data_IF_654991092037
#
_entry.id   IF_654991092037
#
_cell.length_a   1.000
_cell.length_b   1.000
_cell.length_c   1.000
_cell.angle_alpha   90.00
_cell.angle_beta   90.00
_cell.angle_gamma   90.00
#
_symmetry.space_group_name_H-M   'P 1'
#
loop_
_entity.id
_entity.type
_entity.pdbx_description
1 polymer ?
#
# COMPACT_ATOMS: atom_id res chain seq x y z
N UNK A 1 10.22 16.60 8.60
CA UNK A 1 11.91 16.42 9.67
C UNK A 1 12.73 16.16 8.25
N UNK A 2 13.50 17.09 8.34
CA UNK A 2 14.49 16.60 7.25
C UNK A 2 15.23 15.37 6.92
N UNK A 3 15.51 14.82 8.18
CA UNK A 3 15.96 13.06 8.00
C UNK A 3 14.85 12.15 7.67
N UNK A 4 13.45 12.36 7.28
CA UNK A 4 11.96 11.91 7.16
C UNK A 4 12.05 12.17 5.76
N UNK A 5 12.13 13.52 5.33
CA UNK A 5 12.14 13.91 4.03
C UNK A 5 13.06 13.33 2.98
N UNK A 6 14.40 12.89 3.73
CA UNK A 6 15.17 12.65 2.69
C UNK A 6 15.39 11.09 2.53
N UNK A 7 15.02 10.48 3.52
CA UNK A 7 14.90 9.30 3.32
C UNK A 7 13.33 8.57 2.66
N UNK A 8 11.94 9.45 2.09
CA UNK A 8 11.62 9.51 1.39
C UNK A 8 11.62 9.70 0.37
N UNK A 9 12.50 10.71 -0.12
CA UNK A 9 13.16 11.27 -1.33
C UNK A 9 13.80 9.75 -2.15
N UNK A 10 14.66 9.54 -1.09
CA UNK A 10 15.53 8.21 -1.55
C UNK A 10 14.59 7.05 -2.01
N UNK A 11 13.80 6.72 -1.11
CA UNK A 11 12.78 5.89 -1.03
C UNK A 11 12.22 6.01 -2.65
N UNK A 12 11.68 7.45 -2.75
CA UNK A 12 11.05 7.35 -4.26
C UNK A 12 12.14 7.14 -5.41
N UNK A 13 12.95 7.76 -5.02
CA UNK A 13 13.82 7.41 -6.24
C UNK A 13 14.47 6.23 -6.48
N UNK A 14 14.25 5.50 -5.43
CA UNK A 14 15.18 3.76 -6.09
C UNK A 14 13.92 2.90 -6.52
N UNK A 15 12.66 3.28 -6.17
CA UNK A 15 11.20 3.02 -6.38
C UNK A 15 11.15 3.53 -8.01
N UNK A 16 11.30 4.71 -8.64
CA UNK A 16 11.50 5.01 -9.81
C UNK A 16 12.39 4.08 -10.71
N UNK A 17 13.38 4.48 -9.88
CA UNK A 17 14.84 2.99 -10.82
C UNK A 17 14.36 1.48 -11.14
N UNK A 18 14.12 0.75 -9.44
CA UNK A 18 13.49 -0.35 -9.67
C UNK A 18 11.86 -0.46 -10.68
N UNK A 19 11.31 0.16 -10.36
CA UNK A 19 9.68 -0.38 -11.11
C UNK A 19 9.46 0.25 -12.49
N UNK A 20 10.51 1.18 -12.72
CA UNK A 20 10.62 2.54 -13.80
C UNK A 20 9.45 3.02 -14.07
N UNK A 21 8.64 3.49 -12.75
CA UNK A 21 7.90 4.74 -12.46
C UNK A 21 7.57 5.25 -11.71
N UNK A 22 6.93 6.53 -11.45
CA UNK A 22 6.79 7.08 -10.15
C UNK A 22 5.59 6.55 -9.33
N UNK A 23 5.60 5.88 -8.89
CA UNK A 23 4.78 4.92 -7.74
C UNK A 23 4.26 5.87 -6.44
N UNK A 24 5.21 6.64 -6.00
CA UNK A 24 5.22 7.24 -4.71
C UNK A 24 5.13 8.85 -5.74
N UNK A 25 4.68 9.38 -6.84
CA UNK A 25 4.23 9.98 -6.67
C UNK A 25 2.76 10.88 -7.07
N UNK A 26 2.12 9.63 -6.77
CA UNK A 26 0.72 9.75 -6.97
C UNK A 26 0.02 9.14 -5.42
N UNK A 27 0.76 9.06 -4.30
CA UNK A 27 0.35 9.40 -3.14
C UNK A 27 -0.55 10.14 -2.56
N UNK A 28 -1.46 10.22 -1.28
CA UNK A 28 -2.92 10.73 -0.82
C UNK A 28 -2.26 10.54 0.28
N UNK A 29 -2.71 11.89 0.84
CA UNK A 29 -2.35 12.05 2.18
C UNK A 29 -1.45 12.21 3.22
N UNK A 30 0.09 12.32 2.84
CA UNK A 30 1.12 12.68 3.05
C UNK A 30 1.64 13.59 4.38
N UNK A 31 0.88 14.63 4.28
CA UNK A 31 0.63 15.49 5.17
C UNK A 31 -1.32 15.83 5.60
N UNK A 32 -0.96 15.65 6.53
CA UNK A 32 -2.82 16.29 7.33
C UNK A 32 -2.29 17.34 7.92
N UNK A 33 -3.10 18.12 8.08
CA UNK A 33 -2.86 19.26 8.73
C UNK A 33 -3.30 18.85 10.43
N UNK A 34 -2.78 19.73 11.11
CA UNK A 34 -2.83 19.49 12.75
C UNK A 34 -3.81 19.71 12.89
N UNK A 35 -4.59 20.73 12.65
CA UNK A 35 -5.75 21.06 12.92
C UNK A 35 -6.96 20.30 12.23
N UNK A 36 -6.94 19.36 11.36
CA UNK A 36 -7.39 18.49 10.83
C UNK A 36 -8.44 18.10 11.46
N UNK A 37 -9.90 17.47 11.60
CA UNK A 37 -10.85 17.20 12.33
C UNK A 37 -10.80 15.39 11.79
N UNK A 38 -10.36 14.94 12.86
CA UNK A 38 -10.46 13.16 12.85
C UNK A 38 -11.64 12.82 12.09
N UNK A 39 -11.70 11.65 10.94
CA UNK A 39 -12.82 11.18 10.30
C UNK A 39 -13.32 10.21 11.71
N UNK A 40 -14.63 9.79 11.55
CA UNK A 40 -15.23 8.54 12.29
C UNK A 40 -14.31 7.24 12.09
N UNK A 41 -13.58 7.16 13.37
CA UNK A 41 -13.03 6.07 13.72
C UNK A 41 -11.45 6.54 13.45
N UNK A 42 -11.19 7.38 13.24
CA UNK A 42 -9.59 7.83 12.91
C UNK A 42 -9.14 8.50 14.68
N UNK A 43 -8.04 8.19 15.09
CA UNK A 43 -7.04 8.96 16.18
C UNK A 43 -7.56 10.47 16.33
N UNK A 44 -7.07 10.93 16.77
CA UNK A 44 -7.34 12.55 16.63
C UNK A 44 -5.47 12.76 16.78
N UNK A 45 -5.02 11.94 16.73
CA UNK A 45 -3.39 12.52 16.74
C UNK A 45 -2.88 11.10 15.52
N UNK A 46 -2.78 11.41 14.22
CA UNK A 46 -2.13 10.33 13.58
C UNK A 46 -0.73 10.73 13.18
N UNK A 47 -0.43 9.89 12.39
CA UNK A 47 1.69 9.41 12.33
C UNK A 47 1.62 11.00 10.52
N UNK A 48 0.36 10.58 9.96
CA UNK A 48 0.16 11.66 9.18
C UNK A 48 0.54 13.08 9.58
N UNK A 49 -0.23 13.48 10.57
CA UNK A 49 0.09 15.03 10.79
C UNK A 49 1.22 14.97 11.49
N UNK A 50 1.73 14.31 11.95
CA UNK A 50 2.88 13.94 12.45
C UNK A 50 4.21 14.04 11.00
N UNK A 51 4.00 14.02 9.74
CA UNK A 51 4.68 14.02 8.83
C UNK A 51 5.70 13.03 8.51
N UNK A 52 5.25 11.18 9.32
CA UNK A 52 5.78 10.32 9.55
C UNK A 52 5.19 9.23 9.11
N UNK A 53 4.18 9.23 8.28
CA UNK A 53 3.67 8.55 8.15
C UNK A 53 2.58 8.83 6.55
N UNK A 54 2.99 8.05 5.51
CA UNK A 54 1.51 8.08 4.23
C UNK A 54 1.11 7.02 3.84
N UNK A 55 0.08 7.46 3.10
CA UNK A 55 -0.66 6.25 2.94
C UNK A 55 -1.01 6.37 1.31
N UNK A 56 -1.00 4.99 1.01
CA UNK A 56 -1.31 4.60 -0.43
C UNK A 56 -3.05 4.67 -1.08
N UNK A 57 -3.62 5.51 -2.49
CA UNK A 57 -4.15 4.88 -2.70
C UNK A 57 -4.35 3.63 -3.67
N UNK A 58 -6.02 2.77 -3.31
CA UNK A 58 -5.41 1.56 -4.15
C UNK A 58 -5.85 1.48 -5.74
N UNK A 59 -6.09 2.73 -6.00
CA UNK A 59 -6.83 2.96 -7.40
C UNK A 59 -5.89 2.38 -8.73
N UNK A 60 -4.47 1.95 -8.10
CA UNK A 60 -3.43 1.35 -8.86
C UNK A 60 -3.86 0.07 -8.73
N UNK A 61 -4.37 -0.82 -7.84
CA UNK A 61 -4.46 -2.22 -7.15
C UNK A 61 -6.40 -2.48 -7.90
N UNK A 62 -6.79 -1.63 -8.21
CA UNK A 62 -8.39 -1.01 -9.00
C UNK A 62 -8.10 -1.20 -10.37
N UNK A 63 -8.63 -1.89 -11.41
CA UNK A 63 -9.16 -2.15 -12.31
C UNK A 63 -9.08 -3.26 -13.22
N UNK A 64 -9.18 -3.12 -14.48
CA UNK A 64 -8.96 -4.60 -15.30
C UNK A 64 -7.34 -5.00 -15.21
N UNK A 65 -6.58 -4.23 -15.45
CA UNK A 65 -5.24 -4.45 -15.03
C UNK A 65 -4.17 -3.48 -14.16
N UNK A 66 -4.26 -4.11 -12.89
CA UNK A 66 -3.87 -3.41 -11.57
C UNK A 66 -2.35 -3.33 -11.48
N UNK A 67 -1.84 -2.04 -11.42
CA UNK A 67 -0.30 -1.77 -11.19
C UNK A 67 0.33 -2.05 -10.33
N UNK A 68 -0.87 -2.32 -8.86
CA UNK A 68 0.24 -2.62 -7.57
C UNK A 68 -1.05 -4.06 -7.37
N UNK A 69 -0.35 -4.70 -6.84
CA UNK A 69 -0.83 -6.00 -6.51
C UNK A 69 -0.82 -6.26 -4.99
N UNK A 70 -1.66 -6.84 -3.77
CA UNK A 70 -1.50 -6.91 -2.71
C UNK A 70 -1.51 -8.15 -1.95
N UNK A 71 -0.68 -8.36 -0.99
CA UNK A 71 -0.55 -9.59 -0.43
C UNK A 71 -1.77 -9.40 0.36
N UNK A 72 -2.39 -10.09 1.63
CA UNK A 72 -2.71 -9.98 3.09
C UNK A 72 -2.59 -11.08 3.68
N UNK A 73 -1.81 -10.56 4.56
CA UNK A 73 -0.73 -11.17 6.24
C UNK A 73 -1.82 -10.40 6.92
N UNK A 74 -2.02 -12.10 8.02
CA UNK A 74 -2.71 -11.94 9.32
C UNK A 74 -1.75 -12.31 10.34
N UNK A 75 -0.91 -11.37 11.56
CA UNK A 75 0.24 -11.44 11.99
C UNK A 75 -0.51 -10.68 13.31
N UNK A 76 -0.57 -11.98 14.28
CA UNK A 76 -1.35 -11.64 15.46
C UNK A 76 -2.44 -11.32 16.14
N UNK A 77 -3.43 -11.88 14.79
CA UNK A 77 -4.95 -11.14 15.00
C UNK A 77 -4.98 -9.77 14.20
N UNK A 78 -3.74 -9.09 13.84
CA UNK A 78 -3.80 -7.98 12.84
C UNK A 78 -3.66 -7.97 11.45
N UNK A 79 -4.45 -7.31 10.28
CA UNK A 79 -4.39 -7.71 8.91
C UNK A 79 -3.39 -6.53 8.70
N UNK A 80 -1.69 -7.05 8.12
CA UNK A 80 -1.10 -6.13 7.52
C UNK A 80 -0.92 -6.33 5.64
N UNK A 81 -0.91 -5.85 4.87
CA UNK A 81 -0.68 -5.69 3.58
C UNK A 81 0.58 -5.36 2.90
N UNK A 82 1.14 -6.19 2.39
CA UNK A 82 2.38 -6.68 1.64
C UNK A 82 2.32 -5.62 -0.06
N UNK A 83 2.72 -5.04 -0.53
CA UNK A 83 2.58 -4.00 -1.41
C UNK A 83 3.89 -5.17 -2.39
N UNK A 84 3.44 -5.18 -3.56
CA UNK A 84 4.14 -5.64 -4.93
C UNK A 84 3.31 -4.35 -6.03
N UNK A 85 4.80 -3.83 -6.55
CA UNK A 85 4.66 -2.74 -7.79
C UNK A 85 4.68 -3.40 -8.61
N UNK A 86 3.76 -3.62 -9.88
CA UNK A 86 4.06 -4.12 -11.20
C UNK A 86 5.06 -3.21 -12.22
N UNK A 87 6.74 -3.52 -12.50
CA UNK A 87 7.43 -3.25 -13.37
C UNK A 87 6.73 -2.18 -14.21
N UNK A 88 7.68 -1.02 -15.04
CA UNK A 88 6.80 -0.96 -16.31
C UNK A 88 7.75 -1.70 -17.45
N UNK A 89 9.19 -2.06 -17.16
CA UNK A 89 8.99 -3.29 -18.04
C UNK A 89 8.80 -4.94 -17.71
N UNK A 90 8.31 -5.59 -18.58
CA UNK A 90 7.56 -6.61 -18.25
C UNK A 90 8.31 -7.92 -19.32
N UNK A 91 9.36 -7.79 -19.46
CA UNK A 91 10.23 -8.23 -20.25
C UNK A 91 11.10 -9.34 -19.18
N UNK A 92 11.27 -8.72 -17.64
CA UNK A 92 12.08 -9.53 -16.81
C UNK A 92 13.85 -8.72 -16.72
N UNK A 93 14.04 -7.72 -17.28
CA UNK A 93 14.74 -6.72 -16.92
C UNK A 93 14.55 -5.95 -15.60
N UNK A 94 13.47 -5.62 -15.02
CA UNK A 94 13.14 -5.11 -13.81
C UNK A 94 12.18 -6.35 -13.20
N UNK A 95 12.21 -6.19 -11.75
CA UNK A 95 11.57 -7.00 -10.83
C UNK A 95 11.71 -8.32 -11.12
N UNK A 96 10.26 -9.37 -10.29
CA UNK A 96 10.51 -10.39 -10.45
C UNK A 96 9.23 -10.95 -10.43
N UNK A 97 8.84 -12.25 -11.02
CA UNK A 97 7.46 -12.88 -11.20
C UNK A 97 6.95 -13.11 -9.58
N UNK A 98 5.78 -12.58 -9.06
CA UNK A 98 4.97 -12.89 -7.96
C UNK A 98 4.88 -14.57 -7.85
N UNK A 99 5.01 -14.93 -6.73
CA UNK A 99 5.36 -16.22 -5.86
C UNK A 99 3.83 -17.05 -5.61
N UNK A 100 3.35 -16.24 -5.16
CA UNK A 100 1.58 -16.14 -4.52
C UNK A 100 0.44 -15.46 -5.03
N UNK A 101 -0.43 -16.00 -4.76
CA UNK A 101 -2.09 -15.33 -5.26
C UNK A 101 -2.24 -14.06 -4.49
N UNK A 102 -2.70 -12.91 -4.96
CA UNK A 102 -2.65 -11.77 -4.47
C UNK A 102 -4.38 -11.65 -4.07
N UNK A 103 -4.22 -10.55 -2.91
CA UNK A 103 -5.88 -10.28 -2.86
C UNK A 103 -6.50 -9.26 -3.94
N UNK A 104 -7.98 -9.95 -4.49
CA UNK A 104 -8.94 -8.97 -5.08
C UNK A 104 -9.62 -8.19 -4.32
N UNK A 105 -9.43 -6.71 -4.56
CA UNK A 105 -10.40 -5.58 -3.63
C UNK A 105 -11.73 -5.85 -4.28
N UNK A 106 -11.35 -6.01 -6.01
CA UNK A 106 -12.75 -5.78 -6.34
C UNK A 106 -13.44 -6.67 -6.27
N UNK A 107 -13.06 -7.36 -6.06
CA UNK A 107 -14.20 -8.76 -5.44
C UNK A 107 -15.30 -8.32 -4.72
N UNK A 108 -14.71 -7.24 -4.32
CA UNK A 108 -15.75 -6.30 -3.10
C UNK A 108 -17.28 -5.90 -3.70
N UNK A 109 -17.31 -5.51 -5.38
CA UNK A 109 -18.27 -4.48 -6.10
C UNK A 109 -18.93 -5.94 -6.57
N UNK A 110 -18.54 -7.24 -6.70
CA UNK A 110 -19.51 -8.74 -7.11
C UNK A 110 -20.81 -8.62 -6.61
N UNK A 111 -21.37 -9.61 -6.84
CA UNK A 111 -22.61 -10.05 -6.11
C UNK A 111 -22.90 -10.68 -4.66
N UNK A 112 -21.41 -11.21 -4.35
CA UNK A 112 -21.20 -12.11 -3.36
C UNK A 112 -21.49 -10.98 -1.62
N UNK A 113 -22.48 -11.07 -1.23
CA UNK A 113 -21.73 -10.13 0.25
C UNK A 113 -20.99 -10.53 1.07
N UNK A 114 -20.45 -11.95 1.15
CA UNK A 114 -19.67 -12.34 2.09
C UNK A 114 -18.02 -11.92 1.21
N UNK A 115 -17.64 -11.31 -0.02
CA UNK A 115 -17.10 -10.70 0.07
C UNK A 115 -16.70 -9.40 -0.18
N UNK A 116 -17.56 -8.38 -0.24
CA UNK A 116 -18.18 -7.27 0.32
C UNK A 116 -17.73 -7.48 2.09
N UNK A 117 -18.24 -7.92 2.79
CA UNK A 117 -17.67 -8.41 4.51
C UNK A 117 -16.15 -8.23 4.54
N UNK A 118 -15.64 -9.59 3.85
CA UNK A 118 -14.21 -9.61 3.92
C UNK A 118 -13.39 -8.80 3.24
N UNK A 119 -14.03 -7.69 2.72
CA UNK A 119 -12.91 -6.63 1.94
C UNK A 119 -12.46 -7.19 0.51
N UNK A 120 -12.70 -7.98 0.07
CA UNK A 120 -12.44 -8.84 -1.30
C UNK A 120 -12.47 -10.30 -1.26
N UNK A 121 -11.83 -11.02 -2.37
CA UNK A 121 -11.04 -12.51 -1.98
C UNK A 121 -9.61 -12.09 -2.55
N UNK A 122 -9.71 -14.18 -2.38
CA UNK A 122 -8.18 -14.08 -2.82
C UNK A 122 -8.48 -14.66 -4.64
N UNK A 123 -6.85 -14.26 -5.00
CA UNK A 123 -7.60 -14.62 -6.83
C UNK A 123 -7.51 -15.54 -6.68
N UNK A 124 -7.92 -16.90 -7.46
CA UNK A 124 -7.76 -18.11 -7.93
C UNK A 124 -6.41 -18.61 -8.57
N UNK A 125 -5.74 -17.51 -9.45
CA UNK A 125 -4.66 -17.65 -9.46
C UNK A 125 -3.35 -16.69 -9.63
N UNK A 126 -2.05 -16.71 -9.41
CA UNK A 126 -1.05 -15.41 -9.35
C UNK A 126 -1.07 -15.21 -10.38
N UNK A 127 -0.93 -13.43 -10.69
CA UNK A 127 -0.82 -12.52 -11.55
C UNK A 127 0.74 -12.72 -12.47
N UNK A 128 0.43 -12.50 -13.75
CA UNK A 128 1.47 -12.99 -14.14
C UNK A 128 2.22 -11.32 -14.35
N UNK A 129 3.54 -11.47 -14.63
CA UNK A 129 4.11 -10.60 -15.18
C UNK A 129 5.24 -10.19 -13.89
N UNK A 130 5.93 -9.04 -13.82
CA UNK A 130 7.31 -8.78 -13.24
C UNK A 130 7.06 -7.12 -12.08
N UNK A 131 7.46 -7.27 -10.92
CA UNK A 131 7.11 -6.99 -9.95
C UNK A 131 8.27 -6.47 -8.52
N UNK A 132 8.26 -5.26 -8.37
CA UNK A 132 8.84 -5.32 -7.22
C UNK A 132 8.24 -5.43 -5.60
N UNK A 133 9.34 -5.60 -4.63
CA UNK A 133 8.52 -5.85 -3.65
C UNK A 133 8.11 -4.71 -2.86
N UNK A 134 7.32 -3.84 -2.94
CA UNK A 134 7.85 -2.47 -2.29
C UNK A 134 7.82 -2.16 -1.13
N UNK A 135 7.07 -3.11 -0.44
CA UNK A 135 7.25 -3.48 1.53
C UNK A 135 8.35 -3.86 1.72
N UNK A 136 9.29 -4.35 1.00
CA UNK A 136 10.79 -4.81 1.34
C UNK A 136 11.69 -3.66 1.01
N UNK A 137 11.30 -3.16 -0.11
CA UNK A 137 12.07 -1.90 -0.63
C UNK A 137 12.05 -0.55 0.59
N UNK A 138 10.64 -0.49 0.42
CA UNK A 138 10.48 0.44 1.99
C UNK A 138 11.14 0.21 3.39
N UNK A 139 11.05 -0.79 3.80
CA UNK A 139 12.13 -1.18 5.11
C UNK A 139 13.54 -1.23 4.77
N UNK A 140 13.79 -0.74 4.02
CA UNK A 140 15.66 -0.85 3.24
C UNK A 140 15.77 0.76 3.56
N UNK A 141 14.80 1.30 3.91
CA UNK A 141 15.21 3.14 3.91
C UNK A 141 13.84 3.45 5.18
N UNK A 142 13.79 2.45 5.96
CA UNK A 142 13.40 2.81 7.55
C UNK A 142 11.59 3.09 7.36
N UNK A 143 11.38 2.44 6.43
CA UNK A 143 9.71 2.69 6.40
C UNK A 143 9.09 1.13 7.21
N UNK A 144 8.35 0.87 7.53
CA UNK A 144 7.33 -0.15 7.87
C UNK A 144 6.13 0.15 8.07
N UNK A 145 5.32 -1.18 7.40
CA UNK A 145 4.27 -1.10 7.62
C UNK A 145 3.68 -1.26 8.77
N UNK A 146 1.84 -0.52 9.09
CA UNK A 146 1.20 -0.44 10.22
C UNK A 146 -0.29 -1.56 9.97
N UNK A 147 -0.53 -1.87 10.90
CA UNK A 147 -1.91 -3.10 10.95
C UNK A 147 -2.91 -1.96 9.45
N UNK A 148 -3.46 -2.85 9.01
CA UNK A 148 -4.61 -2.06 8.96
C UNK A 148 -5.89 -1.98 9.46
N UNK A 149 -6.62 -1.27 9.56
CA UNK A 149 -8.01 -0.43 10.20
C UNK A 149 -8.41 -1.35 9.92
N UNK A 150 -9.02 -2.48 10.70
CA UNK A 150 -10.53 -3.30 10.91
C UNK A 150 -11.56 -3.10 10.09
N UNK A 151 -12.08 -1.28 10.33
CA UNK A 151 -12.79 -1.12 9.56
C UNK A 151 -12.49 -0.45 8.08
N UNK A 152 -11.45 -0.54 7.38
CA UNK A 152 -11.16 -0.09 5.97
C UNK A 152 -12.25 -0.72 5.02
N UNK A 153 -12.69 -1.63 5.49
CA UNK A 153 -13.61 -2.19 4.72
C UNK A 153 -14.90 -1.21 4.55
N UNK A 154 -15.28 -0.83 5.67
CA UNK A 154 -16.55 0.18 5.38
C UNK A 154 -16.12 1.19 4.56
N UNK A 155 -15.18 1.72 4.30
CA UNK A 155 -14.60 3.53 3.82
C UNK A 155 -13.78 3.02 2.84
N UNK A 156 -13.77 2.82 1.45
CA UNK A 156 -13.02 2.56 0.25
C UNK A 156 -12.03 3.64 0.04
N UNK A 157 -12.18 4.64 0.74
CA UNK A 157 -11.83 5.91 0.35
C UNK A 157 -10.22 5.84 1.55
N UNK A 158 -10.30 5.53 2.05
CA UNK A 158 -9.09 5.91 3.49
C UNK A 158 -8.12 4.46 3.29
N UNK A 159 -7.20 4.93 2.99
CA UNK A 159 -5.90 3.81 2.64
C UNK A 159 -5.93 3.13 3.85
N UNK A 160 -5.26 2.01 3.08
CA UNK A 160 -5.39 0.56 3.76
C UNK A 160 -3.86 0.37 4.04
N UNK A 161 -3.08 1.39 3.65
CA UNK A 161 -1.25 1.47 4.15
C UNK A 161 -0.81 2.31 4.62
N UNK A 162 -0.68 2.89 5.90
CA UNK A 162 0.51 3.42 6.60
C UNK A 162 1.66 3.02 6.48
N UNK A 163 2.69 3.37 6.06
CA UNK A 163 4.08 3.22 6.57
C UNK A 163 4.27 3.94 7.25
N UNK A 164 5.03 3.46 8.32
CA UNK A 164 5.73 4.50 9.49
C UNK A 164 7.11 4.37 9.79
N UNK A 165 7.45 5.59 9.53
CA UNK A 165 9.04 5.89 9.91
C UNK A 165 9.70 5.36 11.84
N UNK A 166 10.08 4.67 12.05
CA UNK A 166 10.76 4.75 13.29
C UNK A 166 11.62 5.57 13.61
N UNK A 167 12.04 6.15 14.93
CA UNK A 167 13.34 6.98 15.72
C UNK A 167 14.03 5.97 16.01
N UNK A 168 14.90 5.52 15.19
CA UNK A 168 16.23 5.34 16.06
C UNK A 168 16.84 6.37 16.66
#
# INVERSE_FOLDING_TARGET
>A
SDAVDQSFTALRQRVLVEAGWDFLGQMDGMFEELTARPLPGQPAQSWNKAGRAFDFYFREALGFEPRVELVKLEIQGEIYWRVYVKTAAQDGSQGEPLRTVTWDLQARSGDDPSYYEQGGKWRESIPSGYYIDFTALAADYGWYWTPSNSRAHLFPRYSLLALRKTRR
#
